data_IF_951028890409
#
_entry.id   IF_951028890409
#
_cell.length_a   1.000
_cell.length_b   1.000
_cell.length_c   1.000
_cell.angle_alpha   90.00
_cell.angle_beta   90.00
_cell.angle_gamma   90.00
#
_symmetry.space_group_name_H-M   'P 1'
#
loop_
_entity.id
_entity.type
_entity.pdbx_description
1 polymer ?
#
# COMPACT_ATOMS: atom_id res chain seq x y z
N UNK A 1 11.56 14.40 8.11
CA UNK A 1 12.19 13.25 8.14
C UNK A 1 11.37 12.72 7.23
N UNK A 2 11.20 12.32 5.77
CA UNK A 2 10.05 11.52 5.18
C UNK A 2 10.45 10.17 5.29
N UNK A 3 9.77 9.58 6.02
CA UNK A 3 10.10 7.92 5.98
C UNK A 3 9.28 7.63 5.31
N UNK A 4 9.62 7.04 4.02
CA UNK A 4 9.04 6.52 3.13
C UNK A 4 8.36 4.80 3.44
N UNK A 5 7.38 4.91 3.71
CA UNK A 5 6.59 3.87 4.48
C UNK A 5 6.47 2.77 2.98
N UNK A 6 7.59 2.06 2.69
CA UNK A 6 7.18 1.11 1.96
C UNK A 6 6.17 -0.23 2.03
N UNK A 7 4.61 -0.33 1.45
CA UNK A 7 3.97 -0.99 1.28
C UNK A 7 5.00 -1.92 0.23
N UNK A 8 5.71 -3.38 0.91
CA UNK A 8 6.17 -4.51 0.17
C UNK A 8 5.06 -5.31 -0.56
N UNK A 9 4.40 -4.82 -1.58
CA UNK A 9 3.96 -5.94 -2.38
C UNK A 9 5.33 -7.02 -2.94
N UNK A 10 5.26 -8.04 -2.96
CA UNK A 10 6.52 -8.81 -3.37
C UNK A 10 6.10 -8.56 -5.19
N UNK A 11 7.36 -8.28 -5.92
CA UNK A 11 7.65 -8.42 -7.58
C UNK A 11 8.25 -9.43 -7.77
N UNK A 12 7.50 -10.34 -8.38
CA UNK A 12 8.32 -11.39 -9.26
C UNK A 12 7.66 -11.14 -11.06
N UNK A 13 8.57 -10.66 -11.74
CA UNK A 13 8.54 -10.11 -12.49
C UNK A 13 8.66 -11.57 -13.64
N UNK A 14 7.19 -11.73 -14.04
CA UNK A 14 7.06 -12.40 -15.40
C UNK A 14 6.89 -11.72 -16.09
N UNK A 15 7.87 -11.62 -17.15
CA UNK A 15 7.55 -10.68 -18.58
C UNK A 15 6.61 -11.92 -19.63
N UNK A 16 5.21 -11.57 -19.27
CA UNK A 16 3.82 -11.42 -20.55
C UNK A 16 3.98 -10.71 -21.56
N UNK A 17 4.52 -11.09 -23.06
CA UNK A 17 3.85 -10.80 -23.84
C UNK A 17 2.38 -10.61 -24.38
N UNK A 18 2.17 -8.91 -24.41
CA UNK A 18 0.55 -8.58 -24.60
C UNK A 18 -0.12 -9.42 -25.55
N UNK A 19 -0.87 -10.58 -25.25
CA UNK A 19 -2.00 -11.58 -26.03
C UNK A 19 -3.39 -10.12 -26.49
N UNK A 20 -3.59 -10.10 -27.86
CA UNK A 20 -4.66 -9.61 -27.63
C UNK A 20 -5.71 -10.57 -26.99
N UNK A 21 -6.01 -10.09 -26.68
CA UNK A 21 -7.90 -10.27 -25.60
C UNK A 21 -9.24 -10.34 -26.39
N UNK A 22 -9.34 -11.54 -27.06
CA UNK A 22 -10.47 -11.26 -27.84
C UNK A 22 -11.79 -11.77 -26.59
N UNK A 23 -12.86 -10.88 -26.86
CA UNK A 23 -14.11 -10.22 -26.08
C UNK A 23 -14.42 -11.23 -25.11
N UNK A 24 -13.42 -10.90 -23.73
CA UNK A 24 -13.67 -11.53 -22.70
C UNK A 24 -15.21 -11.41 -21.63
N UNK A 25 -16.00 -11.99 -21.52
CA UNK A 25 -16.59 -11.89 -20.34
C UNK A 25 -16.45 -10.86 -19.25
N UNK A 26 -16.61 -9.41 -18.81
CA UNK A 26 -16.45 -8.59 -18.21
C UNK A 26 -17.28 -8.59 -17.03
N UNK A 27 -16.97 -8.56 -15.80
CA UNK A 27 -17.52 -8.84 -14.38
C UNK A 27 -17.14 -7.26 -14.05
N UNK A 28 -18.18 -5.99 -13.42
CA UNK A 28 -17.74 -5.36 -12.48
C UNK A 28 -17.63 -5.84 -11.34
N UNK A 29 -17.12 -5.78 -10.77
CA UNK A 29 -16.73 -6.77 -9.56
C UNK A 29 -16.34 -4.97 -7.90
N UNK A 30 -17.36 -5.73 -6.90
CA UNK A 30 -17.23 -5.16 -5.82
C UNK A 30 -17.01 -5.60 -4.61
N UNK A 31 -16.06 -5.05 -4.04
CA UNK A 31 -15.44 -5.90 -2.63
C UNK A 31 -16.47 -6.23 -1.68
N UNK A 32 -16.43 -7.42 -1.18
CA UNK A 32 -18.00 -7.60 -0.46
C UNK A 32 -17.20 -6.87 1.53
N UNK A 33 -18.32 -6.99 2.17
CA UNK A 33 -18.11 -6.35 3.54
C UNK A 33 -17.31 -7.59 4.40
N UNK A 34 -17.69 -9.11 3.93
CA UNK A 34 -17.13 -10.23 4.27
C UNK A 34 -15.84 -10.59 4.05
N UNK A 35 -15.22 -9.88 3.35
CA UNK A 35 -13.32 -9.42 3.03
C UNK A 35 -12.45 -9.04 4.05
N UNK A 36 -11.59 -9.78 4.61
CA UNK A 36 -10.52 -9.07 5.87
C UNK A 36 -9.48 -8.79 4.95
N UNK A 37 -8.36 -8.28 5.80
CA UNK A 37 -7.04 -7.85 5.82
C UNK A 37 -6.21 -7.55 6.67
N UNK A 38 -5.31 -8.09 6.62
CA UNK A 38 -4.56 -7.89 7.77
C UNK A 38 -2.46 -8.00 7.79
N UNK A 39 -2.05 -6.96 8.09
CA UNK A 39 -0.63 -6.91 7.52
C UNK A 39 -0.06 -6.27 8.64
N UNK A 40 1.00 -6.36 8.96
CA UNK A 40 2.33 -6.10 10.12
C UNK A 40 3.92 -5.68 9.47
N UNK A 41 4.13 -4.72 9.07
CA UNK A 41 5.52 -4.56 8.54
C UNK A 41 6.49 -4.03 9.47
N UNK A 42 7.65 -4.42 9.68
CA UNK A 42 7.99 -3.85 10.92
C UNK A 42 9.68 -3.61 9.87
N UNK A 43 10.42 -2.53 9.86
CA UNK A 43 11.78 -2.07 9.35
C UNK A 43 12.58 -2.06 10.70
N UNK A 44 13.90 -2.44 10.59
CA UNK A 44 14.91 -1.98 11.22
C UNK A 44 16.34 -1.12 10.52
N UNK A 45 15.88 -0.32 11.36
CA UNK A 45 17.06 0.86 10.66
C UNK A 45 18.28 0.85 11.53
N UNK A 46 19.40 -0.02 11.76
CA UNK A 46 20.43 0.55 12.24
C UNK A 46 21.07 1.71 12.48
N UNK A 47 21.34 2.37 13.35
CA UNK A 47 21.87 4.07 13.75
C UNK A 47 23.29 4.03 14.49
N UNK A 48 24.29 4.55 14.01
CA UNK A 48 25.39 4.50 14.89
C UNK A 48 25.69 6.07 15.83
N UNK A 49 25.92 6.68 16.19
CA UNK A 49 26.27 8.02 16.26
C UNK A 49 27.09 8.54 17.85
N UNK A 50 26.95 9.92 18.17
CA UNK A 50 27.37 10.52 18.92
C UNK A 50 26.53 11.36 19.17
N UNK A 51 25.55 11.83 20.62
CA UNK A 51 25.19 13.37 20.99
C UNK A 51 26.20 14.08 21.91
N UNK A 52 25.77 14.90 22.42
CA UNK A 52 25.70 16.21 22.94
C UNK A 52 25.28 17.14 23.65
N UNK A 53 25.34 17.14 25.11
CA UNK A 53 24.32 17.81 25.97
C UNK A 53 23.91 19.01 25.95
N UNK A 54 22.58 19.63 26.89
CA UNK A 54 23.02 21.05 27.23
C UNK A 54 22.73 21.55 25.70
N UNK A 55 21.90 21.28 24.88
CA UNK A 55 21.13 22.18 23.93
C UNK A 55 20.15 22.67 23.89
N UNK A 56 19.80 23.98 24.12
CA UNK A 56 18.98 24.61 23.78
C UNK A 56 18.73 25.69 22.64
N UNK A 57 18.00 25.56 21.78
CA UNK A 57 17.34 26.33 20.64
C UNK A 57 17.89 28.05 20.83
N UNK A 58 17.93 28.70 21.91
CA UNK A 58 17.93 29.78 22.09
C UNK A 58 19.51 30.25 22.50
N UNK A 59 19.55 29.67 23.42
CA UNK A 59 21.07 30.05 24.87
C UNK A 59 22.21 29.19 24.37
N UNK A 60 21.70 27.88 23.78
CA UNK A 60 22.67 27.08 23.23
C UNK A 60 22.83 25.85 22.27
N UNK A 61 22.39 26.61 21.11
CA UNK A 61 22.04 25.92 19.64
C UNK A 61 23.02 24.76 19.34
N UNK A 62 24.19 25.08 20.00
CA UNK A 62 25.13 23.65 19.60
C UNK A 62 25.63 22.65 20.14
N UNK A 63 24.79 22.99 21.76
CA UNK A 63 25.47 21.89 22.56
C UNK A 63 26.53 21.60 23.33
N UNK A 64 26.80 21.68 24.65
CA UNK A 64 27.60 21.34 25.28
C UNK A 64 27.30 20.46 26.44
N UNK A 65 28.69 19.84 27.03
CA UNK A 65 28.80 19.94 28.87
C UNK A 65 28.31 18.51 28.49
N UNK A 66 28.96 17.13 27.71
CA UNK A 66 28.34 15.84 27.81
C UNK A 66 29.87 15.43 28.40
N UNK A 67 30.45 14.46 28.97
CA UNK A 67 31.70 14.02 29.80
C UNK A 67 31.53 12.21 29.76
N UNK A 68 32.14 11.68 29.58
CA UNK A 68 31.84 10.10 29.84
C UNK A 68 32.54 9.56 31.14
N UNK A 69 31.87 8.44 31.42
CA UNK A 69 32.03 8.03 32.96
C UNK A 69 31.44 8.38 34.02
N UNK A 70 31.40 8.07 34.92
CA UNK A 70 30.85 8.19 36.75
C UNK A 70 31.73 9.94 36.59
N UNK A 71 32.60 9.73 36.74
CA UNK A 71 33.11 11.33 36.88
C UNK A 71 33.95 12.04 36.16
N UNK A 72 33.96 11.93 34.73
CA UNK A 72 33.78 12.25 33.79
C UNK A 72 35.10 13.39 33.51
N UNK A 73 36.05 13.49 32.39
CA UNK A 73 37.18 14.12 32.89
C UNK A 73 36.80 15.99 32.50
N UNK A 74 37.71 16.74 32.24
CA UNK A 74 37.37 17.99 31.67
C UNK A 74 36.98 18.22 30.42
N UNK A 75 35.99 19.72 29.99
CA UNK A 75 35.31 19.32 29.01
C UNK A 75 34.55 19.05 28.11
N UNK A 76 33.90 19.22 27.27
CA UNK A 76 32.83 18.39 26.81
C UNK A 76 33.25 17.33 25.41
N UNK A 77 32.85 16.29 25.87
CA UNK A 77 32.74 15.21 24.93
C UNK A 77 31.35 14.72 24.09
N UNK A 78 31.73 14.36 23.27
CA UNK A 78 30.14 13.42 22.56
C UNK A 78 30.48 12.32 22.54
N UNK A 79 29.26 11.38 23.07
CA UNK A 79 28.76 10.15 23.97
C UNK A 79 28.35 9.58 22.83
N UNK A 80 29.25 8.52 22.46
CA UNK A 80 28.80 7.79 21.11
C UNK A 80 27.83 6.69 21.56
N UNK A 81 26.90 6.62 20.83
CA UNK A 81 25.99 5.97 21.07
C UNK A 81 25.61 4.88 19.97
N UNK A 82 25.07 3.43 19.84
CA UNK A 82 24.31 2.35 18.60
C UNK A 82 23.30 2.42 18.90
N UNK A 83 22.13 2.10 17.67
CA UNK A 83 20.83 1.80 17.96
C UNK A 83 20.04 1.31 16.92
N UNK A 84 19.05 0.89 17.09
CA UNK A 84 18.29 0.42 16.03
C UNK A 84 16.47 1.11 15.90
N UNK A 85 16.23 1.77 15.03
CA UNK A 85 14.88 2.65 15.20
C UNK A 85 13.79 1.78 14.13
N UNK A 86 12.96 1.07 14.82
CA UNK A 86 12.05 0.43 14.05
C UNK A 86 10.63 0.94 13.95
N UNK A 87 10.55 1.43 13.15
CA UNK A 87 8.94 1.67 12.71
C UNK A 87 8.40 0.62 12.52
N UNK A 88 7.36 0.13 13.12
CA UNK A 88 6.29 -0.94 12.84
C UNK A 88 4.69 -0.18 12.29
N UNK A 89 4.40 -0.74 11.17
CA UNK A 89 3.19 -0.18 10.76
C UNK A 89 2.20 -1.84 10.77
N UNK A 90 1.00 -1.43 11.61
CA UNK A 90 0.42 -2.56 11.53
C UNK A 90 -1.49 -1.79 11.54
N UNK A 91 -1.74 -3.14 10.06
CA UNK A 91 -2.87 -3.19 10.50
C UNK A 91 -3.70 -4.54 10.43
N UNK A 92 -4.12 -4.24 12.11
CA UNK A 92 -4.27 -5.99 12.77
C UNK A 92 -5.49 -6.73 11.78
N UNK A 93 -6.67 -6.39 11.64
CA UNK A 93 -7.81 -6.78 11.16
C UNK A 93 -8.07 -5.41 10.39
N UNK A 94 -9.09 -5.39 8.82
CA UNK A 94 -9.71 -4.53 8.40
C UNK A 94 -10.53 -5.29 7.29
N UNK A 95 -12.16 -4.51 6.90
CA UNK A 95 -12.71 -4.87 5.82
C UNK A 95 -12.13 -3.91 5.06
N UNK A 96 -11.41 -4.17 3.77
CA UNK A 96 -11.08 -3.49 2.71
C UNK A 96 -12.46 -3.22 1.26
N UNK A 97 -12.51 -2.07 0.92
CA UNK A 97 -13.72 -1.92 0.16
C UNK A 97 -12.84 -1.53 -1.10
N UNK A 98 -13.64 -1.55 -2.32
CA UNK A 98 -13.37 -1.13 -3.41
C UNK A 98 -14.01 -1.85 -4.47
N UNK A 99 -13.35 -1.91 -6.07
CA UNK A 99 -14.07 -2.49 -7.04
C UNK A 99 -12.80 -2.50 -8.04
N UNK A 100 -13.14 -3.23 -9.26
CA UNK A 100 -12.40 -3.52 -10.62
C UNK A 100 -13.74 -3.90 -11.81
N UNK A 101 -12.76 -4.01 -12.21
CA UNK A 101 -13.39 -4.96 -13.34
C UNK A 101 -12.74 -6.16 -13.52
N UNK A 102 -13.28 -7.25 -13.53
CA UNK A 102 -12.77 -9.01 -13.76
C UNK A 102 -13.20 -9.24 -15.27
N UNK A 103 -11.77 -9.60 -15.87
CA UNK A 103 -12.12 -10.10 -17.51
C UNK A 103 -12.01 -11.72 -17.78
N UNK A 104 -12.75 -11.90 -18.14
CA UNK A 104 -12.03 -13.74 -18.45
C UNK A 104 -12.51 -14.09 -19.98
N UNK A 105 -11.61 -14.39 -20.80
CA UNK A 105 -12.48 -15.68 -22.10
C UNK A 105 -11.67 -16.90 -22.02
N UNK A 106 -13.25 -17.14 -21.76
CA UNK A 106 -13.42 -18.92 -21.63
C UNK A 106 -12.53 -19.93 -22.52
N UNK A 107 -12.68 -19.11 -23.62
CA UNK A 107 -11.76 -20.07 -24.72
C UNK A 107 -10.53 -20.26 -24.61
N UNK A 108 -9.54 -19.21 -24.22
CA UNK A 108 -8.41 -19.49 -23.84
C UNK A 108 -7.92 -19.16 -22.56
N UNK A 109 -8.70 -18.84 -21.71
CA UNK A 109 -8.16 -18.44 -19.65
C UNK A 109 -7.64 -17.77 -19.92
N UNK A 110 -7.38 -16.49 -20.86
CA UNK A 110 -6.79 -15.55 -20.92
C UNK A 110 -7.75 -14.44 -19.49
N UNK A 111 -7.07 -13.78 -18.43
CA UNK A 111 -7.69 -13.08 -17.43
C UNK A 111 -6.72 -11.58 -17.66
N UNK A 112 -7.66 -10.46 -17.62
CA UNK A 112 -7.61 -9.45 -17.38
C UNK A 112 -8.13 -8.96 -16.30
N UNK A 113 -7.24 -7.74 -15.40
CA UNK A 113 -8.37 -6.76 -14.39
C UNK A 113 -8.01 -5.37 -14.22
N UNK A 114 -8.71 -4.52 -14.38
CA UNK A 114 -8.78 -2.74 -15.04
C UNK A 114 -10.06 -2.38 -13.90
N UNK A 115 -9.09 -1.18 -13.97
CA UNK A 115 -9.70 -0.08 -13.03
C UNK A 115 -9.55 -0.59 -11.43
N UNK A 116 -8.58 -1.61 -11.06
CA UNK A 116 -8.84 -2.05 -9.47
C UNK A 116 -8.28 -0.60 -8.72
N UNK A 117 -9.46 -0.08 -7.80
CA UNK A 117 -9.26 0.44 -6.68
C UNK A 117 -10.20 0.04 -5.50
N UNK A 118 -8.34 -0.19 -4.64
CA UNK A 118 -8.62 -0.84 -3.29
C UNK A 118 -8.65 0.49 -2.06
N UNK A 119 -9.41 0.19 -0.77
CA UNK A 119 -9.53 1.14 0.65
C UNK A 119 -8.45 -0.54 1.49
N UNK A 120 -7.37 -0.83 1.50
CA UNK A 120 -7.12 -1.52 2.32
C UNK A 120 -7.52 -1.96 3.84
N UNK A 121 -7.89 -0.29 4.47
CA UNK A 121 -7.93 0.25 5.74
C UNK A 121 -9.76 -0.28 5.97
N UNK A 122 -10.26 -0.29 4.70
CA UNK A 122 -11.77 0.33 4.93
C UNK A 122 -12.50 1.27 5.84
N UNK A 123 -12.77 1.08 6.45
CA UNK A 123 -13.50 1.76 7.39
C UNK A 123 -12.87 1.77 8.82
N UNK A 124 -11.96 0.98 9.63
CA UNK A 124 -10.57 1.06 10.43
C UNK A 124 -9.48 1.62 9.94
N UNK A 125 -9.07 1.80 10.97
CA UNK A 125 -7.45 2.49 10.82
C UNK A 125 -6.28 1.78 10.85
N UNK A 126 -4.75 1.72 10.69
CA UNK A 126 -4.36 1.32 11.04
C UNK A 126 -3.13 2.20 12.12
N UNK A 127 -2.02 1.65 12.27
CA UNK A 127 -0.94 2.00 13.81
C UNK A 127 0.38 2.10 13.45
N UNK A 128 1.31 3.20 13.26
CA UNK A 128 2.31 3.04 13.03
C UNK A 128 3.02 3.81 14.50
N UNK A 129 4.36 2.53 15.04
CA UNK A 129 4.86 2.14 16.31
C UNK A 129 5.75 2.65 15.94
N UNK A 130 6.87 3.86 16.08
CA UNK A 130 8.25 3.78 16.06
C UNK A 130 9.31 3.47 17.65
N UNK A 131 9.27 2.50 17.80
CA UNK A 131 10.38 2.54 18.67
C UNK A 131 12.14 2.43 18.16
N UNK A 132 12.72 3.38 19.22
CA UNK A 132 14.37 2.69 19.15
C UNK A 132 14.86 1.99 20.31
N UNK A 133 15.88 1.42 20.13
CA UNK A 133 16.63 0.63 20.70
C UNK A 133 18.07 1.18 20.98
N UNK A 134 18.47 1.70 21.85
CA UNK A 134 19.47 2.44 22.98
C UNK A 134 20.49 1.48 22.96
N UNK A 135 21.98 1.54 22.87
CA UNK A 135 23.45 0.89 23.73
C UNK A 135 24.25 2.44 23.84
N UNK A 136 24.84 2.46 25.15
CA UNK A 136 25.43 3.56 25.36
C UNK A 136 26.59 3.38 26.25
N UNK A 137 27.54 3.67 26.44
CA UNK A 137 28.56 3.88 28.18
C UNK A 137 27.75 4.59 28.81
N UNK A 138 28.09 4.51 29.94
CA UNK A 138 27.88 5.64 31.19
C UNK A 138 28.58 6.60 31.02
N UNK A 139 27.49 7.99 30.85
CA UNK A 139 27.89 9.17 30.76
C UNK A 139 27.49 10.23 32.05
N UNK A 140 27.82 11.56 32.10
CA UNK A 140 27.16 12.74 32.86
C UNK A 140 26.85 13.89 31.92
N UNK A 141 26.02 14.88 31.82
CA UNK A 141 25.51 15.90 31.67
C UNK A 141 25.73 16.62 32.79
N UNK A 142 25.87 18.26 32.79
CA UNK A 142 25.76 19.34 33.65
C UNK A 142 24.49 20.31 33.83
N UNK A 143 23.70 20.24 32.77
CA UNK A 143 22.27 20.76 32.51
C UNK A 143 21.59 20.44 31.82
N UNK A 144 20.47 19.63 32.66
CA UNK A 144 20.35 19.30 34.21
C UNK A 144 21.63 18.09 34.32
N UNK A 145 22.35 18.69 35.77
CA UNK A 145 23.25 17.76 36.40
C UNK A 145 22.74 16.12 36.39
N UNK A 146 23.22 15.69 35.64
CA UNK A 146 22.57 13.96 35.63
C UNK A 146 23.74 13.08 35.14
N UNK A 147 23.85 11.79 35.81
CA UNK A 147 24.90 10.66 35.31
C UNK A 147 23.81 9.69 34.89
N UNK A 148 23.56 9.39 33.51
CA UNK A 148 23.25 7.94 32.58
C UNK A 148 24.27 6.64 32.79
N UNK A 149 23.40 6.06 33.33
CA UNK A 149 24.12 4.46 33.73
C UNK A 149 24.49 4.00 32.25
N UNK A 150 25.37 3.38 32.10
CA UNK A 150 25.06 2.87 30.71
C UNK A 150 24.18 1.38 30.19
N UNK A 151 24.01 1.67 29.57
CA UNK A 151 22.86 0.33 29.18
C UNK A 151 22.65 0.03 28.05
N UNK A 152 22.32 -1.41 27.74
CA UNK A 152 22.53 -2.35 26.26
C UNK A 152 20.62 -2.43 26.08
N UNK A 153 20.30 -2.20 25.10
CA UNK A 153 19.33 -2.34 24.43
C UNK A 153 17.94 -1.80 25.32
N UNK A 154 17.70 -0.42 25.72
CA UNK A 154 17.08 0.62 25.91
C UNK A 154 15.57 0.67 25.39
N UNK A 155 15.08 0.18 25.25
CA UNK A 155 13.54 -0.18 24.38
C UNK A 155 13.01 1.80 24.77
N UNK A 156 13.40 2.46 23.98
CA UNK A 156 12.34 4.18 23.41
C UNK A 156 11.19 3.97 22.85
N UNK A 157 9.93 3.92 23.21
CA UNK A 157 9.34 4.86 22.66
C UNK A 157 9.22 6.22 22.06
N UNK A 158 9.28 6.17 20.84
CA UNK A 158 9.67 7.40 19.83
C UNK A 158 8.48 8.34 19.39
N UNK A 159 7.41 7.58 18.96
CA UNK A 159 6.13 7.64 18.62
C UNK A 159 5.39 6.67 18.02
N UNK A 160 3.79 7.37 18.59
CA UNK A 160 2.96 6.13 17.95
C UNK A 160 1.83 7.19 17.40
N UNK A 161 1.63 6.85 15.41
CA UNK A 161 1.47 7.29 14.75
C UNK A 161 -0.03 7.08 14.08
N UNK A 162 -0.85 7.23 13.35
CA UNK A 162 -2.29 6.38 13.31
C UNK A 162 -2.16 6.58 11.66
N UNK A 163 -2.51 5.56 10.71
CA UNK A 163 -2.67 5.55 9.40
C UNK A 163 -3.93 5.96 9.19
N UNK A 164 -4.69 6.57 8.15
CA UNK A 164 -6.21 7.02 7.87
C UNK A 164 -6.31 6.66 6.83
N UNK A 165 -5.22 6.22 6.06
CA UNK A 165 -5.53 5.74 4.33
C UNK A 165 -4.15 4.97 4.17
N UNK A 166 -5.08 3.49 3.48
CA UNK A 166 -3.71 3.16 2.55
C UNK A 166 -4.82 2.43 1.81
N UNK A 167 -4.07 2.96 0.35
CA UNK A 167 -5.06 2.97 -1.26
C UNK A 167 -4.57 1.85 -2.18
N UNK A 168 -4.64 1.24 -2.79
CA UNK A 168 -4.24 0.69 -4.02
C UNK A 168 -4.72 1.02 -5.28
N UNK A 169 -4.00 1.85 -5.97
CA UNK A 169 -4.88 2.11 -7.43
C UNK A 169 -4.37 1.00 -8.58
N UNK A 170 -4.85 0.39 -9.28
CA UNK A 170 -3.98 0.61 -10.78
C UNK A 170 -3.65 1.46 -11.65
N UNK A 171 -2.06 0.92 -11.85
CA UNK A 171 -1.47 1.86 -12.69
C UNK A 171 -0.46 1.43 -13.92
N UNK A 172 -1.27 0.27 -14.45
CA UNK A 172 -0.94 -0.18 -15.96
C UNK A 172 -1.74 -1.52 -15.94
N UNK A 173 -1.71 -2.18 -16.99
CA UNK A 173 -2.16 -3.44 -17.38
C UNK A 173 -1.92 -4.29 -16.66
N UNK A 174 -3.05 -5.17 -16.24
CA UNK A 174 -2.96 -6.58 -15.82
C UNK A 174 -3.37 -7.67 -16.26
N UNK A 175 -3.12 -9.00 -17.14
CA UNK A 175 -3.42 -9.66 -17.74
C UNK A 175 -2.52 -11.11 -16.76
N UNK A 176 -2.83 -12.08 -16.87
CA UNK A 176 -3.20 -13.54 -15.79
C UNK A 176 -3.72 -14.83 -17.06
N UNK A 177 -3.82 -15.58 -16.18
CA UNK A 177 -4.02 -16.74 -17.02
C UNK A 177 -5.18 -17.41 -15.77
N UNK A 178 -6.32 -18.43 -16.46
CA UNK A 178 -7.19 -18.73 -15.43
C UNK A 178 -6.94 -20.51 -16.12
N UNK A 179 -7.63 -21.41 -14.83
CA UNK A 179 -7.83 -23.17 -15.71
C UNK A 179 -9.30 -22.90 -15.11
N UNK A 180 -9.79 -23.63 -15.97
CA UNK A 180 -11.68 -24.77 -15.89
C UNK A 180 -11.34 -25.70 -14.92
N UNK A 181 -12.12 -25.77 -13.34
CA UNK A 181 -12.03 -26.57 -12.58
C UNK A 181 -13.61 -27.84 -13.42
N UNK A 182 -13.52 -28.85 -12.75
CA UNK A 182 -14.10 -30.04 -12.86
C UNK A 182 -15.87 -29.66 -12.36
N UNK A 183 -15.94 -28.92 -11.70
CA UNK A 183 -17.11 -28.43 -10.45
C UNK A 183 -17.48 -27.18 -11.46
N UNK A 184 -17.05 -26.90 -12.42
CA UNK A 184 -17.34 -25.30 -13.01
C UNK A 184 -16.70 -23.81 -12.37
N UNK A 185 -16.40 -23.97 -11.45
CA UNK A 185 -15.14 -23.00 -10.92
C UNK A 185 -13.75 -22.73 -12.15
N UNK A 186 -13.03 -21.68 -11.96
CA UNK A 186 -11.75 -21.33 -12.43
C UNK A 186 -10.89 -20.68 -11.60
N UNK A 187 -9.96 -21.66 -11.01
CA UNK A 187 -8.36 -21.02 -10.81
C UNK A 187 -8.14 -20.00 -11.44
N UNK A 188 -7.53 -19.18 -11.21
CA UNK A 188 -6.81 -17.41 -11.32
C UNK A 188 -5.94 -17.05 -11.09
N UNK A 189 -4.61 -16.86 -11.71
CA UNK A 189 -3.40 -15.68 -11.42
C UNK A 189 -3.55 -14.41 -11.62
N UNK A 190 -3.67 -13.43 -11.23
CA UNK A 190 -2.97 -12.32 -12.23
C UNK A 190 -2.28 -10.97 -11.03
N UNK A 191 -1.30 -10.65 -11.73
CA UNK A 191 -0.38 -9.30 -10.99
C UNK A 191 -0.72 -8.00 -11.86
N UNK A 192 -1.16 -7.18 -10.73
CA UNK A 192 -1.69 -6.02 -10.85
C UNK A 192 -0.80 -5.18 -10.30
N UNK A 193 -0.20 -4.22 -11.39
CA UNK A 193 1.11 -3.25 -10.60
C UNK A 193 -0.15 -1.97 -10.81
N UNK A 194 0.22 -1.54 -9.24
CA UNK A 194 -0.47 -0.65 -8.88
C UNK A 194 0.43 0.30 -7.62
N UNK A 195 -0.54 1.99 -7.33
CA UNK A 195 0.51 3.16 -6.84
C UNK A 195 -0.39 2.91 -5.59
N UNK A 196 0.15 2.71 -5.06
CA UNK A 196 -0.06 2.40 -3.30
C UNK A 196 -0.26 3.63 -2.56
N UNK A 197 -1.10 4.09 -2.24
CA UNK A 197 -0.77 5.72 -1.41
C UNK A 197 -1.45 5.19 0.44
N UNK A 198 -0.39 6.06 1.46
CA UNK A 198 -0.70 6.28 2.06
C UNK A 198 -0.60 7.41 2.81
N UNK A 199 -1.72 7.46 3.95
CA UNK A 199 -2.10 8.82 4.74
C UNK A 199 -2.21 8.54 6.27
N UNK A 200 -1.29 9.36 7.20
CA UNK A 200 -1.60 9.26 8.15
C UNK A 200 -1.00 10.58 9.29
N UNK A 201 -0.71 10.56 10.68
CA UNK A 201 -0.15 11.47 11.72
C UNK A 201 0.93 10.96 12.24
N UNK A 202 2.17 11.42 12.19
CA UNK A 202 3.10 10.82 13.15
C UNK A 202 4.02 12.32 13.78
N UNK A 203 4.26 12.22 14.75
CA UNK A 203 4.83 13.36 15.87
C UNK A 203 3.63 14.73 15.85
N UNK A 204 2.49 14.01 15.24
CA UNK A 204 1.61 15.68 15.40
C UNK A 204 1.29 15.97 14.04
N UNK A 205 2.09 15.59 13.29
CA UNK A 205 1.97 16.09 11.93
C UNK A 205 1.63 15.11 10.76
N UNK A 206 0.88 15.69 9.84
CA UNK A 206 0.16 14.89 9.02
C UNK A 206 1.27 14.46 7.62
N UNK A 207 1.43 13.19 7.65
CA UNK A 207 2.29 12.62 6.07
C UNK A 207 1.55 12.13 5.32
N UNK A 208 2.04 12.30 4.22
CA UNK A 208 1.61 11.37 2.69
C UNK A 208 2.88 10.87 1.88
N UNK A 209 2.22 9.48 1.70
CA UNK A 209 3.33 8.79 0.93
C UNK A 209 3.12 7.92 -0.10
N UNK A 210 3.21 8.02 -1.37
CA UNK A 210 3.06 7.27 -2.50
C UNK A 210 4.04 6.49 -3.13
N UNK A 211 3.74 4.77 -3.30
CA UNK A 211 5.22 4.37 -3.92
C UNK A 211 4.61 3.27 -5.00
N UNK A 212 4.83 2.68 -5.62
CA UNK A 212 4.75 1.81 -7.00
C UNK A 212 4.81 0.56 -6.09
N UNK A 213 3.60 -0.82 -6.12
CA UNK A 213 3.87 -1.74 -5.82
C UNK A 213 3.02 -2.65 -7.15
N UNK A 214 2.68 -3.75 -6.52
CA UNK A 214 1.91 -5.16 -7.30
C UNK A 214 0.83 -5.46 -6.48
N UNK A 215 -0.41 -6.04 -6.95
CA UNK A 215 -1.23 -6.67 -5.95
C UNK A 215 -0.91 -8.07 -6.76
N UNK A 216 -0.97 -9.20 -6.23
CA UNK A 216 -1.12 -10.63 -6.68
C UNK A 216 -2.42 -10.75 -6.18
N UNK A 217 -3.50 -11.22 -7.19
CA UNK A 217 -4.77 -11.38 -6.88
C UNK A 217 -4.84 -13.23 -7.66
N UNK A 218 -4.51 -14.38 -6.59
CA UNK A 218 -5.00 -15.77 -6.60
C UNK A 218 -6.11 -16.52 -6.03
N UNK A 219 -6.86 -17.15 -7.23
CA UNK A 219 -7.96 -17.30 -6.46
C UNK A 219 -8.89 -18.30 -6.97
N UNK A 220 -10.07 -18.42 -6.68
CA UNK A 220 -11.31 -18.92 -7.89
C UNK A 220 -12.58 -17.62 -7.91
N UNK A 221 -12.85 -17.89 -9.58
CA UNK A 221 -14.00 -17.47 -10.09
C UNK A 221 -15.02 -18.47 -10.22
N UNK A 222 -16.25 -17.83 -9.70
CA UNK A 222 -17.72 -18.76 -10.03
C UNK A 222 -18.39 -18.06 -10.69
N UNK A 223 -19.15 -18.33 -11.41
CA UNK A 223 -20.34 -17.79 -12.07
C UNK A 223 -21.58 -18.45 -12.34
N UNK A 224 -22.30 -17.85 -12.00
CA UNK A 224 -24.07 -17.97 -12.04
C UNK A 224 -24.80 -17.11 -12.94
N UNK A 225 -24.78 -17.64 -14.01
CA UNK A 225 -25.83 -16.35 -15.00
C UNK A 225 -24.98 -14.91 -14.92
N UNK A 226 -25.42 -14.04 -14.95
CA UNK A 226 -25.17 -12.71 -15.36
C UNK A 226 -24.23 -12.21 -13.62
N UNK A 227 -24.00 -13.31 -12.53
CA UNK A 227 -23.66 -12.97 -11.65
C UNK A 227 -21.89 -13.69 -11.51
N UNK A 228 -20.87 -13.25 -11.10
CA UNK A 228 -19.49 -13.48 -10.49
C UNK A 228 -19.18 -13.49 -9.08
N UNK A 229 -19.05 -14.22 -8.54
CA UNK A 229 -17.89 -14.53 -7.24
C UNK A 229 -16.56 -14.87 -7.25
N UNK A 230 -15.70 -13.73 -6.87
CA UNK A 230 -14.45 -13.49 -7.11
C UNK A 230 -13.89 -13.92 -5.52
N UNK A 231 -13.27 -14.99 -5.39
CA UNK A 231 -12.36 -14.86 -3.88
C UNK A 231 -11.05 -15.15 -4.09
N UNK A 232 -10.18 -14.35 -3.78
CA UNK A 232 -8.76 -14.65 -3.30
C UNK A 232 -8.39 -14.47 -1.98
N UNK A 233 -7.10 -15.27 -1.97
CA UNK A 233 -6.86 -15.52 -0.51
C UNK A 233 -5.15 -15.16 -0.94
N UNK A 234 -4.36 -14.82 0.07
CA UNK A 234 -2.93 -13.93 -0.29
C UNK A 234 -2.75 -14.61 1.35
N UNK A 235 -1.04 -14.63 1.18
CA UNK A 235 -0.30 -14.42 2.44
C UNK A 235 1.18 -13.67 2.28
N UNK A 236 1.38 -12.95 2.90
CA UNK A 236 3.00 -12.33 2.65
C UNK A 236 3.69 -12.65 4.10
N UNK A 237 5.09 -13.30 3.55
CA UNK A 237 5.74 -12.82 4.62
C UNK A 237 7.12 -13.14 3.59
N UNK A 238 7.88 -11.96 3.57
CA UNK A 238 8.58 -11.04 2.76
C UNK A 238 9.69 -10.22 3.97
N UNK A 239 10.78 -10.51 3.80
CA UNK A 239 11.96 -9.66 4.08
C UNK A 239 13.02 -8.75 2.96
N UNK A 240 13.21 -8.10 3.23
CA UNK A 240 13.47 -6.98 1.81
C UNK A 240 14.89 -5.83 2.13
N UNK A 241 16.07 -5.86 1.55
CA UNK A 241 16.65 -4.60 2.32
C UNK A 241 15.84 -3.27 1.96
N UNK A 242 16.28 -2.29 3.11
CA UNK A 242 15.97 -1.01 2.84
C UNK A 242 17.44 -0.15 3.25
N UNK A 243 17.26 0.46 1.95
CA UNK A 243 18.13 1.39 2.09
C UNK A 243 18.75 2.87 3.24
N UNK A 244 19.81 2.49 3.37
CA UNK A 244 20.14 3.43 4.71
C UNK A 244 19.71 5.08 4.41
N UNK A 245 18.58 5.69 5.17
CA UNK A 245 18.17 6.95 5.18
C UNK A 245 19.76 8.19 5.05
N UNK A 246 19.01 9.44 5.09
CA UNK A 246 20.25 10.42 5.01
C UNK A 246 20.19 10.37 6.92
N UNK A 247 21.71 10.54 6.83
CA UNK A 247 22.53 11.02 8.43
C UNK A 247 21.51 12.21 9.28
N UNK A 248 21.53 11.83 10.58
CA UNK A 248 21.15 12.43 11.45
C UNK A 248 22.32 13.75 11.61
N UNK A 249 22.08 14.95 11.39
CA UNK A 249 22.93 15.91 11.95
C UNK A 249 22.42 16.88 13.01
N UNK A 250 22.74 17.08 14.05
CA UNK A 250 22.39 18.23 15.12
C UNK A 250 20.56 18.15 15.58
N UNK A 251 20.19 17.11 15.18
CA UNK A 251 19.09 16.16 15.90
C UNK A 251 18.44 16.47 17.48
N UNK A 252 17.90 17.45 17.58
CA UNK A 252 17.28 17.36 19.13
C UNK A 252 16.49 16.04 19.38
N UNK A 253 17.05 15.86 21.01
CA UNK A 253 17.21 14.19 21.27
C UNK A 253 16.64 14.46 22.67
N UNK A 254 15.77 14.38 23.80
CA UNK A 254 15.17 14.08 24.71
C UNK A 254 15.45 13.06 25.87
N UNK A 255 16.30 12.99 26.65
CA UNK A 255 16.53 11.67 27.24
C UNK A 255 16.64 11.82 28.72
N UNK A 256 14.93 11.30 29.32
CA UNK A 256 15.05 11.31 30.98
C UNK A 256 15.91 11.18 32.04
N UNK A 257 16.02 12.04 32.61
CA UNK A 257 17.08 12.36 33.54
C UNK A 257 17.45 10.68 34.39
N UNK A 258 18.45 9.85 34.59
CA UNK A 258 18.58 8.46 35.74
C UNK A 258 19.32 9.22 37.18
N UNK A 259 19.98 9.63 37.25
CA UNK A 259 20.56 10.41 38.99
C UNK A 259 21.42 11.64 38.88
N UNK A 260 21.09 12.26 39.25
CA UNK A 260 18.81 12.47 40.02
C UNK A 260 17.92 12.35 38.90
N UNK A 261 16.76 11.37 38.98
CA UNK A 261 15.59 11.01 38.35
C UNK A 261 15.03 12.27 38.09
N UNK A 262 13.99 13.15 37.17
CA UNK A 262 12.77 13.90 37.12
C UNK A 262 13.21 14.79 36.26
N UNK A 263 13.73 14.99 35.65
CA UNK A 263 14.41 15.88 34.68
C UNK A 263 14.56 15.45 33.07
N UNK A 264 15.03 16.09 32.18
CA UNK A 264 15.00 16.37 31.15
C UNK A 264 16.74 16.70 30.23
N UNK A 265 16.93 15.25 29.74
CA UNK A 265 18.31 15.92 29.17
C UNK A 265 18.21 16.55 27.97
N UNK A 266 18.59 17.85 27.29
CA UNK A 266 18.44 18.20 25.90
C UNK A 266 19.63 17.76 25.23
N UNK A 267 19.67 16.64 24.20
CA UNK A 267 20.70 16.45 23.87
C UNK A 267 20.42 16.56 22.28
N UNK A 268 21.46 17.13 21.34
CA UNK A 268 22.07 16.54 20.12
C UNK A 268 22.59 16.07 19.34
N UNK A 269 22.15 14.94 18.59
CA UNK A 269 22.22 13.73 18.26
C UNK A 269 22.74 13.84 16.73
N UNK A 270 24.02 13.26 16.14
CA UNK A 270 24.21 12.95 14.87
C UNK A 270 24.55 11.45 14.90
N UNK A 271 24.27 11.03 13.56
CA UNK A 271 24.40 9.79 13.65
C UNK A 271 23.95 9.45 11.95
N UNK A 272 24.76 7.94 11.61
CA UNK A 272 24.64 7.55 10.69
C UNK A 272 23.60 5.94 10.47
N UNK A 273 23.01 6.03 9.50
CA UNK A 273 22.33 5.29 9.37
C UNK A 273 22.97 4.06 8.79
N UNK A 274 23.03 2.77 8.71
CA UNK A 274 23.23 1.54 7.38
C UNK A 274 21.99 1.57 6.79
N UNK A 275 22.75 0.42 6.24
CA UNK A 275 21.21 -0.47 5.49
C UNK A 275 20.30 -1.43 6.73
N UNK A 276 19.24 -1.11 6.35
CA UNK A 276 18.17 -1.84 6.95
C UNK A 276 17.52 -3.50 6.38
N UNK A 277 16.49 -3.48 7.24
CA UNK A 277 15.73 -4.74 6.71
C UNK A 277 13.90 -4.40 6.69
N UNK A 278 13.17 -4.80 5.97
CA UNK A 278 12.11 -4.61 5.99
C UNK A 278 11.13 -5.61 6.14
N UNK A 279 10.48 -6.17 7.32
CA UNK A 279 9.73 -7.65 7.19
C UNK A 279 8.66 -7.36 7.17
N UNK A 280 7.74 -7.89 6.20
CA UNK A 280 5.83 -7.70 6.12
C UNK A 280 5.41 -9.24 6.18
N UNK A 281 4.87 -9.59 7.09
CA UNK A 281 3.88 -10.45 7.14
C UNK A 281 2.22 -10.06 7.10
N UNK A 282 1.60 -10.95 6.37
CA UNK A 282 -0.05 -9.94 6.86
C UNK A 282 -0.53 -11.59 5.59
N UNK A 283 -1.90 -11.49 5.76
CA UNK A 283 -3.04 -12.37 4.60
C UNK A 283 -4.18 -11.61 4.70
N UNK A 284 -4.56 -12.15 3.35
CA UNK A 284 -6.11 -11.45 2.78
C UNK A 284 -6.72 -12.29 2.54
N UNK A 285 -8.11 -12.03 2.51
CA UNK A 285 -9.64 -12.76 2.30
C UNK A 285 -10.22 -12.09 1.30
N UNK A 286 -10.25 -12.15 -0.09
CA UNK A 286 -11.21 -10.85 -0.25
C UNK A 286 -12.17 -11.61 -1.39
N UNK A 287 -13.37 -10.92 -1.35
CA UNK A 287 -14.63 -11.65 -1.96
C UNK A 287 -15.11 -10.64 -2.59
N UNK A 288 -15.40 -10.51 -3.77
CA UNK A 288 -15.93 -9.31 -4.71
C UNK A 288 -16.81 -9.99 -5.68
N UNK A 289 -17.98 -9.47 -5.30
CA UNK A 289 -19.17 -9.73 -6.37
C UNK A 289 -19.43 -9.26 -7.54
N UNK A 290 -19.35 -9.74 -8.67
CA UNK A 290 -19.43 -9.10 -9.87
C UNK A 290 -20.50 -9.24 -10.28
N UNK A 291 -21.08 -8.28 -11.00
CA UNK A 291 -22.00 -7.94 -12.27
C UNK A 291 -21.75 -8.25 -13.30
N UNK A 292 -22.27 -9.24 -14.75
CA UNK A 292 -21.80 -8.79 -16.20
C UNK A 292 -22.00 -7.77 -16.63
N UNK A 293 -21.08 -7.05 -17.42
CA UNK A 293 -21.34 -5.63 -18.04
C UNK A 293 -22.09 -6.41 -19.53
N UNK A 294 -22.87 -5.43 -19.61
CA UNK A 294 -22.88 -5.63 -20.92
C UNK A 294 -22.27 -5.30 -22.17
N UNK A 295 -22.12 -5.37 -23.45
CA UNK A 295 -21.62 -5.45 -24.61
C UNK A 295 -21.83 -4.59 -25.58
N UNK A 296 -21.12 -3.54 -25.36
CA UNK A 296 -21.65 -2.17 -26.10
C UNK A 296 -21.60 -2.54 -27.54
N UNK A 297 -23.04 -2.21 -27.93
CA UNK A 297 -23.48 -2.26 -29.32
C UNK A 297 -24.07 -3.78 -29.54
N UNK A 298 -23.94 -4.65 -28.55
CA UNK A 298 -24.98 -5.74 -28.53
C UNK A 298 -26.68 -5.35 -28.25
N UNK A 299 -27.36 -6.08 -29.05
CA UNK A 299 -28.41 -4.95 -29.26
C UNK A 299 -29.88 -6.33 -28.89
N UNK A 300 -29.13 -7.56 -29.52
CA UNK A 300 -30.30 -8.76 -29.20
C UNK A 300 -29.42 -9.64 -27.73
N UNK A 301 -28.38 -9.34 -27.44
CA UNK A 301 -27.81 -9.89 -25.77
C UNK A 301 -27.43 -11.25 -26.14
N UNK A 302 -26.66 -11.31 -27.11
CA UNK A 302 -26.42 -12.75 -27.32
C UNK A 302 -24.36 -12.90 -27.21
N UNK A 303 -24.04 -11.43 -26.84
CA UNK A 303 -22.63 -11.20 -26.31
C UNK A 303 -21.92 -11.16 -27.64
N UNK A 304 -22.21 -11.01 -28.93
CA UNK A 304 -21.29 -10.61 -30.51
C UNK A 304 -21.82 -9.76 -30.84
N UNK A 305 -21.24 -8.52 -31.42
CA UNK A 305 -21.57 -7.48 -32.28
C UNK A 305 -21.58 -8.44 -33.76
N UNK A 306 -22.43 -8.43 -34.01
CA UNK A 306 -22.96 -8.83 -35.87
C UNK A 306 -24.15 -8.34 -36.15
N UNK A 307 -24.39 -9.04 -37.36
CA UNK A 307 -25.46 -8.28 -38.72
C UNK A 307 -26.49 -8.54 -38.32
N UNK A 308 -27.15 -9.26 -36.66
CA UNK A 308 -28.34 -9.41 -36.10
C UNK A 308 -28.51 -7.95 -35.56
N UNK A 309 -27.38 -7.18 -34.63
CA UNK A 309 -27.60 -6.12 -34.21
C UNK A 309 -27.63 -5.04 -34.99
N UNK A 310 -27.06 -4.89 -36.50
CA UNK A 310 -26.97 -4.11 -37.38
C UNK A 310 -28.05 -3.98 -38.15
N UNK A 311 -29.01 -5.36 -38.32
CA UNK A 311 -30.07 -5.35 -38.45
C UNK A 311 -31.49 -4.26 -37.30
N UNK A 312 -31.23 -4.81 -35.89
CA UNK A 312 -31.46 -4.27 -35.35
C UNK A 312 -31.40 -2.55 -35.17
N UNK A 313 -30.15 -2.26 -35.33
CA UNK A 313 -29.60 -0.33 -35.14
C UNK A 313 -30.63 0.28 -36.42
N UNK A 314 -30.49 -0.82 -37.51
CA UNK A 314 -30.99 -0.50 -38.58
C UNK A 314 -32.57 -0.33 -38.98
N UNK A 315 -33.55 -1.06 -38.16
CA UNK A 315 -34.74 -1.13 -37.59
C UNK A 315 -35.28 -0.28 -36.90
N UNK A 316 -34.34 0.32 -36.23
CA UNK A 316 -34.88 1.48 -35.37
C UNK A 316 -34.09 2.90 -36.08
N UNK A 317 -33.76 3.10 -37.14
CA UNK A 317 -33.26 3.96 -37.46
C UNK A 317 -34.50 5.38 -38.03
N UNK A 318 -33.72 6.56 -37.53
CA UNK A 318 -34.53 7.87 -37.31
C UNK A 318 -35.42 7.80 -36.14
N UNK A 319 -35.44 6.53 -35.04
CA UNK A 319 -36.48 6.82 -33.73
C UNK A 319 -35.33 7.10 -32.74
N UNK A 320 -36.00 7.27 -31.91
CA UNK A 320 -34.96 7.20 -30.42
C UNK A 320 -34.35 5.95 -29.92
N UNK A 321 -34.66 5.38 -30.37
CA UNK A 321 -34.00 3.50 -29.98
C UNK A 321 -33.98 2.77 -29.31
N UNK A 322 -35.64 3.25 -28.89
CA UNK A 322 -36.22 2.39 -28.12
C UNK A 322 -36.77 1.07 -28.21
N UNK A 323 -37.43 0.46 -27.99
CA UNK A 323 -36.62 0.19 -26.58
C UNK A 323 -35.60 -1.42 -27.13
N UNK A 324 -35.18 -1.06 -28.12
CA UNK A 324 -33.82 -1.86 -28.50
C UNK A 324 -32.49 -0.93 -27.81
N UNK A 325 -32.17 0.30 -27.66
CA UNK A 325 -31.54 0.30 -27.14
C UNK A 325 -29.95 0.96 -28.43
N UNK A 326 -30.30 1.10 -29.54
CA UNK A 326 -29.80 1.56 -30.58
C UNK A 326 -29.36 3.02 -30.91
N UNK A 327 -29.71 3.55 -29.78
CA UNK A 327 -28.93 5.28 -29.53
C UNK A 327 -27.94 4.76 -28.78
N UNK A 328 -26.65 4.55 -29.44
CA UNK A 328 -25.46 4.18 -28.61
C UNK A 328 -24.75 5.37 -28.45
N UNK A 329 -24.86 6.52 -28.96
CA UNK A 329 -24.42 8.03 -28.25
C UNK A 329 -24.95 8.70 -27.23
N UNK A 330 -26.47 8.40 -27.19
CA UNK A 330 -27.16 8.91 -26.53
C UNK A 330 -27.64 10.61 -26.79
N UNK A 331 -27.89 10.64 -28.07
CA UNK A 331 -28.01 11.88 -28.27
C UNK A 331 -29.94 12.27 -29.12
N UNK A 332 -30.69 10.97 -28.80
CA UNK A 332 -31.66 10.93 -29.30
C UNK A 332 -32.22 10.44 -30.27
N UNK A 333 -31.54 9.90 -31.41
CA UNK A 333 -31.69 9.45 -32.92
C UNK A 333 -30.64 8.75 -33.34
N UNK A 334 -30.92 7.28 -33.52
CA UNK A 334 -30.46 6.44 -34.41
C UNK A 334 -29.77 6.87 -35.53
N UNK A 335 -28.69 6.84 -35.98
CA UNK A 335 -28.30 7.64 -37.58
C UNK A 335 -26.80 7.03 -37.40
N UNK A 336 -26.22 7.33 -38.12
CA UNK A 336 -24.75 7.62 -38.84
C UNK A 336 -23.44 7.16 -37.80
N UNK A 337 -23.97 8.26 -36.89
CA UNK A 337 -23.16 7.78 -35.75
C UNK A 337 -23.23 6.43 -34.65
N UNK A 338 -24.44 6.02 -34.80
CA UNK A 338 -24.23 4.99 -33.64
C UNK A 338 -24.23 3.92 -34.77
N UNK A 339 -24.18 4.05 -36.10
CA UNK A 339 -24.01 2.63 -37.00
C UNK A 339 -21.86 3.08 -37.01
N UNK A 340 -21.70 4.25 -36.93
CA UNK A 340 -20.11 4.38 -36.87
C UNK A 340 -19.99 3.23 -35.19
N UNK A 341 -20.55 3.95 -34.22
CA UNK A 341 -19.81 3.13 -32.76
C UNK A 341 -19.98 1.50 -33.10
N UNK A 342 -21.24 1.03 -33.60
CA UNK A 342 -21.95 -0.06 -33.55
C UNK A 342 -20.27 -1.27 -34.14
N UNK A 343 -20.22 -0.49 -35.81
CA UNK A 343 -19.03 -0.65 -36.50
C UNK A 343 -17.30 -1.31 -35.86
N UNK A 344 -17.58 0.14 -34.85
CA UNK A 344 -16.45 0.54 -34.18
C UNK A 344 -16.32 -1.05 -33.24
N UNK A 345 -17.29 -1.61 -32.31
CA UNK A 345 -17.51 -2.63 -31.76
C UNK A 345 -17.79 -3.94 -32.41
N UNK A 346 -17.61 -3.95 -33.52
CA UNK A 346 -17.97 -5.48 -34.58
C UNK A 346 -16.67 -6.19 -34.43
N UNK A 347 -17.26 -7.35 -33.88
CA UNK A 347 -16.42 -8.93 -33.47
C UNK A 347 -16.94 -9.81 -32.36
#
# INVERSE_FOLDING_TARGET
>A
MNARLVLAAAASAVAIAPLAVAAAERYACTVAPTSTYSQNTQIALPLAGTWIGNYDAVTNPTGTQTRPGLFGGSGNVAIPFSSVVRPRAVISSSNPTGSYVFGLDRATGAVDVTGLALNVLGAQGGTIETRMTLTYSTFRTFAPNSTFIGVSNLDVPLDNAALSVATATQSGPAIGAATANADGTWNFAVTVPVTVAVEGTAMGSPFTSTSPGSFVLTGTATFNGDQATITTQGTVNETVPVPAPAPLVNMPFDLPTILPAGSTAHLLMSGTFSDGTSTTTGSSSIVALGTLQPVFGDLNGDRAVNGFDLGLLLGAWGTDGQPSGADLNGDGTVNGFDLGLMLGAWG
#
